data_IF_979693147625
#
_entry.id   IF_979693147625
#
_cell.length_a   1.000
_cell.length_b   1.000
_cell.length_c   1.000
_cell.angle_alpha   90.00
_cell.angle_beta   90.00
_cell.angle_gamma   90.00
#
_symmetry.space_group_name_H-M   'P 1'
#
loop_
_entity.id
_entity.type
_entity.pdbx_description
1 polymer ?
#
# COMPACT_ATOMS: atom_id res chain seq x y z
N UNK A 1 -6.05 51.80 19.67
CA UNK A 1 -7.65 51.54 19.14
C UNK A 1 -8.36 51.43 20.92
N UNK A 2 -9.65 52.26 20.59
CA UNK A 2 -10.20 52.42 21.13
C UNK A 2 -11.25 51.09 21.90
N UNK A 3 -11.69 51.26 23.11
CA UNK A 3 -12.15 50.11 23.95
C UNK A 3 -13.08 49.80 23.30
N UNK A 4 -13.87 50.63 22.77
CA UNK A 4 -15.48 50.09 21.66
C UNK A 4 -14.66 48.94 20.43
N UNK A 5 -13.52 49.74 19.70
CA UNK A 5 -13.32 48.71 18.87
C UNK A 5 -12.81 47.57 19.32
N UNK A 6 -12.12 47.10 20.39
CA UNK A 6 -11.95 45.81 20.76
C UNK A 6 -12.94 44.78 21.74
N UNK A 7 -13.80 45.59 22.29
CA UNK A 7 -14.92 45.03 22.55
C UNK A 7 -15.75 44.30 21.24
N UNK A 8 -16.10 45.12 20.02
CA UNK A 8 -16.61 45.13 18.75
C UNK A 8 -15.73 43.54 18.33
N UNK A 9 -14.37 43.55 18.50
CA UNK A 9 -13.54 42.43 18.10
C UNK A 9 -14.01 40.93 18.40
N UNK A 10 -14.22 41.07 19.99
CA UNK A 10 -14.56 39.90 20.63
C UNK A 10 -16.06 39.26 20.57
N UNK A 11 -16.82 40.49 20.14
CA UNK A 11 -18.30 39.76 19.52
C UNK A 11 -18.05 39.25 18.50
N UNK A 12 -17.58 39.55 17.48
CA UNK A 12 -17.23 38.69 16.06
C UNK A 12 -16.65 37.27 16.94
N UNK A 13 -15.47 37.07 17.40
CA UNK A 13 -14.95 35.99 17.62
C UNK A 13 -15.75 35.06 18.46
N UNK A 14 -16.42 35.03 19.41
CA UNK A 14 -17.62 34.65 20.36
C UNK A 14 -18.80 33.97 19.23
N UNK A 15 -19.21 35.04 18.40
CA UNK A 15 -20.18 34.89 17.49
C UNK A 15 -19.75 33.09 16.94
N UNK A 16 -18.39 33.60 16.29
CA UNK A 16 -17.79 32.41 15.13
C UNK A 16 -17.52 30.97 16.13
N UNK A 17 -17.20 31.20 17.51
CA UNK A 17 -17.20 29.76 17.73
C UNK A 17 -18.28 29.10 18.20
N UNK A 18 -19.16 30.19 18.96
CA UNK A 18 -20.69 29.60 18.90
C UNK A 18 -20.74 29.21 17.73
N UNK A 19 -20.67 29.78 16.31
CA UNK A 19 -21.38 28.98 15.16
C UNK A 19 -20.76 27.76 14.86
N UNK A 20 -19.16 27.69 15.29
CA UNK A 20 -18.76 26.24 14.92
C UNK A 20 -19.26 25.08 15.96
N UNK A 21 -19.16 25.54 16.95
CA UNK A 21 -19.81 24.51 18.17
C UNK A 21 -21.18 23.88 17.82
N UNK A 22 -22.26 24.87 17.14
CA UNK A 22 -23.34 24.55 16.31
C UNK A 22 -23.61 23.67 15.74
N UNK A 23 -22.77 23.83 14.70
CA UNK A 23 -22.63 22.86 13.42
C UNK A 23 -21.80 21.48 13.80
N UNK A 24 -21.40 20.99 14.78
CA UNK A 24 -21.08 19.87 15.21
C UNK A 24 -22.50 19.56 15.36
N UNK A 25 -23.16 20.18 16.07
CA UNK A 25 -24.48 19.71 16.87
C UNK A 25 -25.64 19.31 15.83
N UNK A 26 -25.59 20.52 14.74
CA UNK A 26 -26.83 20.38 13.42
C UNK A 26 -26.52 20.84 12.57
N UNK A 27 -27.26 20.84 11.17
CA UNK A 27 -27.00 21.41 10.03
C UNK A 27 -27.54 22.57 9.78
N UNK A 28 -26.05 23.62 9.17
CA UNK A 28 -26.56 25.16 9.16
C UNK A 28 -28.08 26.11 8.55
N UNK A 29 -28.65 25.02 8.11
CA UNK A 29 -29.81 25.34 7.80
C UNK A 29 -30.61 25.42 9.01
N UNK A 30 -30.33 24.74 10.05
CA UNK A 30 -31.05 25.24 11.51
C UNK A 30 -30.56 25.96 12.69
N UNK A 31 -29.61 26.46 12.11
CA UNK A 31 -29.35 27.75 13.20
C UNK A 31 -29.79 28.87 12.93
N UNK A 32 -30.27 29.35 14.01
CA UNK A 32 -30.89 30.41 14.59
C UNK A 32 -30.27 31.27 15.51
N UNK A 33 -30.44 32.58 15.01
CA UNK A 33 -30.23 34.01 15.85
C UNK A 33 -30.06 33.39 17.71
N UNK A 34 -31.36 32.94 17.41
CA UNK A 34 -31.56 32.73 19.46
C UNK A 34 -30.84 31.41 19.67
N UNK A 35 -30.20 30.75 18.72
CA UNK A 35 -29.17 29.36 19.23
C UNK A 35 -28.12 30.27 19.29
N UNK A 36 -27.26 30.85 18.50
CA UNK A 36 -26.12 31.33 18.36
C UNK A 36 -25.60 32.27 19.56
N UNK A 37 -26.95 33.45 19.72
CA UNK A 37 -26.54 34.54 20.84
C UNK A 37 -26.70 33.47 22.18
N UNK A 38 -27.35 32.71 22.51
CA UNK A 38 -27.28 31.84 23.77
C UNK A 38 -26.21 31.13 23.92
N UNK A 39 -25.87 30.34 22.87
CA UNK A 39 -24.45 29.95 22.63
C UNK A 39 -23.48 30.66 23.11
N UNK A 40 -22.99 31.84 21.97
CA UNK A 40 -22.26 32.76 22.22
C UNK A 40 -22.14 33.51 23.12
N UNK A 41 -23.39 33.45 24.22
CA UNK A 41 -23.53 34.11 25.63
C UNK A 41 -23.60 35.47 25.14
N UNK A 42 -24.34 36.41 24.48
CA UNK A 42 -24.30 37.67 23.95
C UNK A 42 -25.97 37.90 23.61
N UNK A 43 -26.27 39.05 23.94
CA UNK A 43 -28.01 39.29 23.45
C UNK A 43 -28.02 38.90 22.10
N UNK A 44 -29.10 39.39 22.04
CA UNK A 44 -29.98 39.40 20.18
C UNK A 44 -29.62 40.78 19.87
N UNK A 45 -29.94 41.52 21.11
CA UNK A 45 -29.49 43.33 20.30
C UNK A 45 -28.17 43.48 19.93
N UNK A 46 -27.28 42.67 20.87
CA UNK A 46 -25.45 42.79 20.64
C UNK A 46 -25.55 42.07 19.03
N UNK A 47 -25.81 41.12 19.21
CA UNK A 47 -25.92 40.35 17.51
C UNK A 47 -26.35 41.31 16.35
N UNK A 48 -27.94 41.66 16.89
CA UNK A 48 -28.26 42.83 15.55
C UNK A 48 -27.08 44.42 15.10
N UNK A 49 -26.47 44.53 16.05
CA UNK A 49 -25.39 45.87 16.14
C UNK A 49 -24.78 45.63 14.84
N UNK A 50 -24.65 44.07 14.55
CA UNK A 50 -23.00 43.72 14.02
C UNK A 50 -23.72 42.67 12.49
N UNK A 51 -25.16 42.29 12.59
CA UNK A 51 -25.29 41.18 11.33
C UNK A 51 -26.71 41.54 11.60
N UNK A 52 -27.85 41.30 9.77
CA UNK A 52 -29.00 42.02 10.02
C UNK A 52 -29.60 40.80 10.05
N UNK A 53 -29.71 39.60 9.82
CA UNK A 53 -29.76 38.35 10.06
C UNK A 53 -28.85 37.07 9.95
N UNK A 54 -29.73 35.81 10.51
CA UNK A 54 -28.61 34.57 10.29
C UNK A 54 -27.77 34.44 9.31
N UNK A 55 -28.48 35.12 8.03
CA UNK A 55 -28.17 34.71 6.64
C UNK A 55 -27.01 35.73 6.16
N UNK A 56 -27.15 36.78 6.78
CA UNK A 56 -25.99 37.90 6.77
C UNK A 56 -24.48 37.52 7.67
N UNK A 57 -25.19 36.81 8.74
CA UNK A 57 -24.03 36.29 9.51
C UNK A 57 -22.97 35.04 8.71
N UNK A 58 -24.14 34.36 7.88
CA UNK A 58 -23.10 32.87 7.40
C UNK A 58 -22.55 33.56 6.10
N UNK A 59 -23.13 34.60 5.76
CA UNK A 59 -22.33 35.14 4.09
C UNK A 59 -20.78 36.25 4.41
N UNK A 60 -21.09 36.73 5.89
CA UNK A 60 -20.00 37.32 6.36
C UNK A 60 -18.49 36.15 6.67
N UNK A 61 -19.18 35.07 7.46
CA UNK A 61 -18.25 33.72 7.62
C UNK A 61 -17.54 33.19 6.03
N UNK A 62 -18.63 33.22 4.54
CA UNK A 62 -17.78 32.65 3.63
C UNK A 62 -17.21 33.94 3.28
N UNK A 63 -17.37 35.09 3.13
CA UNK A 63 -16.48 36.09 2.52
C UNK A 63 -15.44 36.35 3.72
N UNK A 64 -15.27 36.03 4.80
CA UNK A 64 -13.73 35.43 5.81
C UNK A 64 -13.09 34.67 4.82
N UNK A 65 -13.81 33.12 4.35
CA UNK A 65 -12.97 31.77 3.78
C UNK A 65 -12.83 32.41 2.45
N UNK A 66 -13.67 33.36 1.46
CA UNK A 66 -13.23 33.55 0.24
C UNK A 66 -12.09 34.62 0.34
N UNK A 67 -12.05 35.11 1.15
CA UNK A 67 -10.55 36.14 1.20
C UNK A 67 -9.24 35.20 1.48
N UNK A 68 -9.40 34.08 2.76
CA UNK A 68 -8.24 33.26 2.74
C UNK A 68 -8.06 32.41 1.69
N UNK A 69 -9.33 31.86 0.94
CA UNK A 69 -8.40 31.15 -0.43
C UNK A 69 -8.34 32.14 -0.93
N UNK A 70 -8.59 33.67 -1.81
CA UNK A 70 -7.99 34.21 -2.41
C UNK A 70 -6.82 34.55 -2.30
N UNK A 71 -6.78 34.76 -0.83
CA UNK A 71 -4.92 35.51 -0.65
C UNK A 71 -4.06 34.46 -0.97
N UNK A 72 -4.13 33.27 -0.79
CA UNK A 72 -3.52 31.80 -0.80
C UNK A 72 -3.39 31.33 -1.99
N UNK A 73 -3.95 31.59 -2.73
CA UNK A 73 -4.45 31.26 -4.55
C UNK A 73 -3.88 32.53 -5.59
N UNK A 74 -3.46 33.60 -4.92
CA UNK A 74 -2.97 34.99 -5.65
C UNK A 74 -1.47 34.48 -5.18
N UNK A 75 -0.66 33.81 -6.41
CA UNK A 75 0.58 34.41 -6.76
C UNK A 75 1.41 33.36 -7.67
N UNK A 76 1.65 33.54 -8.89
CA UNK A 76 2.62 33.31 -9.81
C UNK A 76 4.14 33.45 -10.01
N UNK A 77 4.74 32.48 -8.82
CA UNK A 77 6.36 33.04 -8.68
C UNK A 77 7.37 31.80 -8.11
N UNK A 78 7.60 31.15 -9.23
CA UNK A 78 8.46 29.79 -8.98
C UNK A 78 9.01 29.96 -7.49
N UNK A 79 9.44 28.81 -6.59
CA UNK A 79 10.25 27.92 -5.88
C UNK A 79 9.99 27.85 -4.83
N UNK A 80 9.44 26.26 -4.69
CA UNK A 80 9.45 26.01 -3.10
C UNK A 80 7.83 25.84 -2.50
N UNK A 81 7.13 27.56 -3.01
CA UNK A 81 6.00 27.86 -2.36
C UNK A 81 4.40 26.77 -2.65
N UNK A 82 4.85 25.87 -3.32
CA UNK A 82 3.68 25.07 -3.49
C UNK A 82 3.11 24.11 -2.35
N UNK A 83 4.39 23.53 -2.21
CA UNK A 83 3.78 22.35 -1.19
C UNK A 83 3.27 23.60 0.09
N UNK A 84 3.63 24.80 0.59
CA UNK A 84 3.77 25.55 1.10
C UNK A 84 2.08 26.45 1.46
N UNK A 85 1.42 26.59 0.10
CA UNK A 85 0.27 27.02 0.13
C UNK A 85 -0.69 25.70 0.04
N UNK A 86 -0.47 24.78 -0.30
CA UNK A 86 -1.19 23.83 -0.04
C UNK A 86 -1.69 22.97 0.70
N UNK A 87 -0.47 22.70 1.86
CA UNK A 87 0.01 22.48 3.77
C UNK A 87 -1.08 24.15 4.34
N UNK A 88 -0.88 24.98 3.98
CA UNK A 88 -1.63 26.25 4.90
C UNK A 88 -3.23 26.17 4.01
N UNK A 89 -3.50 25.77 3.15
CA UNK A 89 -4.96 25.73 2.84
C UNK A 89 -5.56 24.58 3.35
N UNK A 90 -4.72 23.32 3.14
CA UNK A 90 -5.22 22.11 4.24
C UNK A 90 -5.92 22.41 5.50
N UNK A 91 -4.60 22.72 6.22
CA UNK A 91 -4.54 22.97 7.95
C UNK A 91 -5.57 24.11 8.18
N UNK A 92 -6.20 25.03 6.93
CA UNK A 92 -7.08 26.14 7.16
C UNK A 92 -8.39 25.05 7.02
N UNK A 93 -8.46 24.05 6.10
CA UNK A 93 -9.86 23.45 6.11
C UNK A 93 -9.75 22.80 7.03
N UNK A 94 -8.76 21.97 7.85
CA UNK A 94 -9.26 21.60 9.40
C UNK A 94 -9.12 22.05 10.28
N UNK A 95 -8.57 23.55 10.59
CA UNK A 95 -8.95 23.91 11.44
C UNK A 95 -10.40 25.22 11.25
N UNK A 96 -11.50 24.93 10.10
CA UNK A 96 -12.59 25.15 10.45
C UNK A 96 -13.19 23.97 9.56
N UNK A 97 -12.66 22.92 10.08
CA UNK A 97 -13.70 21.52 9.31
C UNK A 97 -15.25 21.43 9.44
N UNK A 98 -15.47 22.24 10.70
CA UNK A 98 -17.14 21.75 10.87
C UNK A 98 -17.92 23.15 9.65
N UNK A 99 -17.31 23.82 9.84
CA UNK A 99 -18.03 25.07 8.44
C UNK A 99 -18.00 24.91 7.26
N UNK A 100 -16.66 24.00 6.66
CA UNK A 100 -17.02 23.02 5.72
C UNK A 100 -17.70 22.11 5.35
N UNK A 101 -17.77 21.37 6.14
CA UNK A 101 -18.25 20.08 6.10
C UNK A 101 -19.63 20.44 6.05
N UNK A 102 -20.19 21.37 7.13
CA UNK A 102 -21.47 22.58 6.82
C UNK A 102 -22.35 22.89 5.77
N UNK A 103 -20.78 23.70 4.51
CA UNK A 103 -21.33 24.69 3.59
C UNK A 103 -21.08 23.39 2.48
N UNK A 104 -20.71 22.04 2.63
CA UNK A 104 -20.27 20.90 1.59
C UNK A 104 -21.04 20.14 2.08
N UNK A 105 -21.68 19.43 0.57
CA UNK A 105 -22.39 17.91 0.61
C UNK A 105 -24.09 17.96 0.25
N UNK A 106 -25.08 17.09 0.19
CA UNK A 106 -26.53 17.16 -0.41
C UNK A 106 -26.78 18.29 0.14
N UNK A 107 -27.07 18.87 0.99
CA UNK A 107 -27.42 20.18 1.63
C UNK A 107 -26.80 20.88 2.00
N UNK A 108 -25.57 21.18 1.73
CA UNK A 108 -24.95 22.58 1.70
C UNK A 108 -25.66 23.74 0.86
N UNK A 109 -24.31 24.85 0.77
CA UNK A 109 -24.37 25.96 0.13
C UNK A 109 -23.69 25.54 -1.42
N UNK A 110 -24.43 25.34 -2.59
CA UNK A 110 -24.21 25.06 -4.27
C UNK A 110 -23.36 26.52 -4.50
N UNK A 111 -23.77 27.11 -4.63
CA UNK A 111 -22.62 28.68 -4.69
C UNK A 111 -21.35 28.24 -4.22
N UNK A 112 -21.12 28.19 -2.73
CA UNK A 112 -20.17 28.18 -2.23
C UNK A 112 -19.24 26.39 -2.58
N UNK A 113 -19.78 25.36 -3.40
CA UNK A 113 -19.48 24.73 -3.64
C UNK A 113 -18.86 24.76 -5.02
N UNK A 114 -19.60 25.77 -6.22
CA UNK A 114 -19.13 26.11 -7.18
C UNK A 114 -18.13 26.81 -7.64
N UNK A 115 -17.86 27.92 -6.12
CA UNK A 115 -16.78 28.65 -5.92
C UNK A 115 -15.51 28.19 -5.64
N UNK A 116 -15.36 27.15 -4.86
CA UNK A 116 -14.11 26.30 -4.82
C UNK A 116 -13.49 25.36 -5.47
N UNK A 117 -14.54 24.40 -6.55
CA UNK A 117 -13.97 24.32 -7.96
C UNK A 117 -13.47 25.25 -8.68
N UNK A 118 -14.12 26.54 -8.73
CA UNK A 118 -13.34 27.51 -9.75
C UNK A 118 -12.23 27.79 -9.15
N UNK A 119 -12.09 28.12 -8.07
CA UNK A 119 -11.01 28.77 -7.44
C UNK A 119 -9.62 27.36 -7.07
N UNK A 120 -10.11 26.68 -7.45
CA UNK A 120 -8.52 24.94 -7.17
C UNK A 120 -9.02 25.03 -8.67
N UNK A 121 -9.47 25.11 -9.67
CA UNK A 121 -9.63 25.28 -11.04
C UNK A 121 -8.35 26.39 -11.74
N UNK A 122 -9.00 27.72 -11.10
CA UNK A 122 -7.79 28.79 -11.90
C UNK A 122 -6.73 28.38 -11.52
N UNK A 123 -6.55 28.01 -10.02
CA UNK A 123 -4.80 27.40 -9.20
C UNK A 123 -4.01 26.99 -10.13
N UNK A 124 -4.88 25.44 -10.04
CA UNK A 124 -4.31 24.60 -11.62
C UNK A 124 -3.74 25.10 -12.79
N UNK A 125 -5.17 25.86 -13.08
CA UNK A 125 -4.94 26.25 -14.71
C UNK A 125 -3.60 27.04 -14.51
N UNK A 126 -3.51 28.45 -13.47
CA UNK A 126 -2.44 28.82 -13.56
C UNK A 126 -0.71 28.30 -13.87
N UNK A 127 -0.69 27.10 -12.75
CA UNK A 127 0.43 26.41 -12.64
C UNK A 127 0.96 25.36 -13.67
N UNK A 128 -0.31 24.54 -14.57
CA UNK A 128 -0.29 23.65 -16.02
C UNK A 128 -0.12 24.39 -17.16
N UNK A 129 0.27 25.46 -17.10
CA UNK A 129 0.76 26.17 -18.46
C UNK A 129 2.48 26.03 -18.48
N UNK A 130 2.89 25.80 -17.56
CA UNK A 130 4.27 25.81 -17.38
C UNK A 130 4.85 24.25 -17.51
N UNK A 131 4.23 23.32 -16.94
CA UNK A 131 4.62 21.76 -17.21
C UNK A 131 3.89 21.08 -18.34
N UNK A 132 2.92 21.56 -19.15
CA UNK A 132 2.44 20.60 -19.95
C UNK A 132 3.06 20.55 -21.14
N UNK A 133 3.99 18.93 -21.08
CA UNK A 133 5.05 19.15 -22.34
C UNK A 133 4.45 17.33 -23.33
N UNK A 134 3.47 17.33 -23.05
CA UNK A 134 2.49 15.72 -23.59
C UNK A 134 1.63 16.69 -24.05
N UNK A 135 1.11 16.49 -25.30
CA UNK A 135 -0.23 17.24 -25.70
C UNK A 135 -1.22 15.92 -26.04
N UNK A 136 -0.77 14.72 -25.98
CA UNK A 136 -2.00 13.56 -26.63
C UNK A 136 -3.22 13.42 -25.52
N UNK A 137 -3.45 14.07 -24.37
CA UNK A 137 -4.97 14.36 -23.95
C UNK A 137 -4.95 16.36 -24.55
N UNK A 138 -6.35 16.17 -24.20
CA UNK A 138 -6.65 17.82 -24.58
C UNK A 138 -6.42 18.73 -22.93
N UNK A 139 -5.60 19.87 -22.87
CA UNK A 139 -5.63 20.56 -21.75
C UNK A 139 -7.08 20.59 -20.85
N UNK A 140 -7.89 20.73 -21.52
CA UNK A 140 -8.71 21.27 -20.54
C UNK A 140 -9.45 19.84 -19.98
N UNK A 141 -9.37 18.46 -20.79
CA UNK A 141 -9.31 16.78 -19.98
C UNK A 141 -8.82 16.74 -18.28
N UNK A 142 -7.12 17.32 -18.82
CA UNK A 142 -6.22 17.15 -17.56
C UNK A 142 -6.77 18.20 -16.17
N UNK A 143 -6.92 19.31 -16.75
CA UNK A 143 -7.31 20.39 -15.65
C UNK A 143 -8.38 19.49 -14.86
N UNK A 144 -9.48 19.41 -15.75
CA UNK A 144 -10.74 19.29 -15.13
C UNK A 144 -10.56 17.99 -14.03
N UNK A 145 -9.46 16.72 -14.70
CA UNK A 145 -9.36 15.70 -14.04
C UNK A 145 -8.54 16.03 -12.69
N UNK A 146 -7.39 17.11 -12.84
CA UNK A 146 -6.56 17.50 -11.65
C UNK A 146 -7.50 18.15 -10.60
N UNK A 147 -8.70 18.74 -11.25
CA UNK A 147 -9.25 19.58 -10.15
C UNK A 147 -10.94 18.97 -9.24
N UNK A 148 -10.92 17.93 -10.36
CA UNK A 148 -12.04 16.99 -9.83
C UNK A 148 -11.18 15.77 -8.89
N UNK A 149 -10.36 15.17 -8.99
CA UNK A 149 -9.39 14.75 -7.86
C UNK A 149 -9.08 15.43 -6.46
N UNK A 150 -9.16 16.87 -6.99
CA UNK A 150 -8.63 17.36 -5.51
C UNK A 150 -10.19 17.54 -4.55
N UNK A 151 -11.12 17.70 -5.74
CA UNK A 151 -12.47 17.92 -5.03
C UNK A 151 -13.19 16.73 -4.05
N UNK A 152 -12.77 15.83 -4.88
CA UNK A 152 -13.02 14.38 -4.53
C UNK A 152 -12.37 14.02 -3.35
N UNK A 153 -11.40 14.19 -3.28
CA UNK A 153 -10.85 13.72 -1.95
C UNK A 153 -11.35 14.70 -0.43
N UNK A 154 -11.71 16.06 -0.73
CA UNK A 154 -11.73 16.75 0.15
C UNK A 154 -13.30 16.19 0.63
N UNK A 155 -14.15 15.60 -0.71
CA UNK A 155 -15.16 15.29 0.11
C UNK A 155 -15.51 13.94 0.57
N UNK A 156 -14.45 13.35 0.26
CA UNK A 156 -14.14 12.27 0.86
C UNK A 156 -13.52 12.32 2.54
N UNK A 157 -12.80 13.23 2.58
CA UNK A 157 -12.47 13.61 3.95
C UNK A 157 -13.47 14.48 4.94
N UNK A 158 -14.10 14.95 4.31
CA UNK A 158 -15.06 15.93 4.69
C UNK A 158 -16.37 14.85 5.40
N UNK A 159 -16.65 13.56 4.57
CA UNK A 159 -17.67 12.73 5.07
C UNK A 159 -16.92 11.62 5.84
N UNK A 160 -15.64 11.90 6.40
CA UNK A 160 -15.17 10.26 7.15
C UNK A 160 -15.82 10.64 8.61
N UNK A 161 -16.02 9.46 9.30
CA UNK A 161 -16.13 9.38 10.74
C UNK A 161 -15.22 9.81 11.38
N UNK A 162 -14.11 9.31 11.54
CA UNK A 162 -12.74 9.75 11.98
C UNK A 162 -12.07 10.67 10.77
N UNK A 163 -12.62 11.92 11.37
CA UNK A 163 -11.64 12.22 9.64
C UNK A 163 -10.05 12.49 10.12
N UNK A 164 -9.37 12.23 8.73
CA UNK A 164 -7.60 12.37 9.16
C UNK A 164 -7.13 13.95 9.10
N UNK A 165 -5.72 13.04 9.77
CA UNK A 165 -5.24 15.12 9.52
C UNK A 165 -4.86 15.57 8.33
N UNK A 166 -4.67 17.16 8.64
CA UNK A 166 -4.00 17.66 7.51
C UNK A 166 -2.80 16.89 6.94
N UNK A 167 -2.14 16.44 7.48
CA UNK A 167 -0.64 16.08 6.70
C UNK A 167 -1.12 14.72 6.27
N UNK A 168 -1.90 13.99 6.61
CA UNK A 168 -2.51 12.72 5.58
C UNK A 168 -3.06 13.04 4.63
N UNK A 169 -4.09 14.43 5.00
CA UNK A 169 -4.53 14.41 3.65
C UNK A 169 -3.69 15.06 2.08
N UNK A 170 -2.60 16.12 2.80
CA UNK A 170 -1.51 16.70 2.12
C UNK A 170 -0.95 15.10 1.20
N UNK A 171 -0.74 14.39 2.20
CA UNK A 171 0.37 13.24 1.43
C UNK A 171 -0.43 12.38 0.25
N UNK A 172 -1.55 11.98 0.71
CA UNK A 172 -2.53 11.44 -0.46
C UNK A 172 -2.98 12.46 -1.41
N UNK A 173 -2.88 13.61 -1.43
CA UNK A 173 -2.95 14.70 -2.44
C UNK A 173 -1.40 14.67 -3.11
N UNK A 174 -0.38 14.73 -2.76
CA UNK A 174 1.22 14.39 -3.49
C UNK A 174 0.54 13.41 -4.01
N UNK A 175 0.62 11.76 -3.40
CA UNK A 175 0.98 11.22 -3.72
C UNK A 175 -0.11 10.33 -5.17
N UNK A 176 -1.53 11.17 -5.31
CA UNK A 176 -1.99 10.71 -6.61
C UNK A 176 -2.02 11.30 -7.52
N UNK A 177 -0.84 12.62 -7.40
CA UNK A 177 -0.11 13.50 -8.59
C UNK A 177 0.87 12.91 -8.96
N UNK A 178 1.74 12.17 -8.09
CA UNK A 178 3.35 11.52 -8.40
C UNK A 178 2.62 9.70 -9.10
N UNK A 179 1.88 9.03 -8.39
CA UNK A 179 1.37 8.34 -8.64
C UNK A 179 0.64 7.77 -10.26
N UNK A 180 0.64 7.13 -10.79
CA UNK A 180 -0.13 6.60 -12.26
C UNK A 180 -1.72 5.93 -11.34
N UNK A 181 -2.94 6.32 -12.21
CA UNK A 181 -3.77 5.48 -11.51
C UNK A 181 -3.93 4.04 -11.51
N UNK A 182 -3.30 3.72 -12.44
CA UNK A 182 -2.82 2.21 -12.25
C UNK A 182 -2.25 1.63 -10.98
N UNK A 183 -1.20 2.73 -10.71
CA UNK A 183 -0.27 2.25 -9.35
C UNK A 183 -1.07 2.42 -7.57
N UNK A 184 -2.02 3.87 -7.90
CA UNK A 184 -3.22 3.80 -7.22
C UNK A 184 -4.15 2.29 -6.38
N UNK A 185 -4.08 1.29 -7.60
CA UNK A 185 -5.34 0.42 -7.05
C UNK A 185 -4.07 -1.13 -6.84
N UNK A 186 -2.93 -1.08 -7.43
CA UNK A 186 -1.81 -1.57 -7.27
C UNK A 186 -1.48 -1.78 -5.30
N UNK A 187 -2.45 -2.26 -4.73
CA UNK A 187 -2.36 -2.71 -2.81
C UNK A 187 -0.65 -2.95 -2.72
N UNK A 188 0.35 -3.50 -4.08
CA UNK A 188 1.80 -3.28 -3.57
C UNK A 188 2.19 -3.26 -4.85
N UNK A 189 3.04 -1.73 -5.38
CA UNK A 189 3.76 -1.90 -6.94
C UNK A 189 4.99 -2.00 -6.54
N UNK A 190 5.26 -3.08 -7.24
CA UNK A 190 6.41 -3.72 -7.13
C UNK A 190 6.75 -4.20 -8.42
N UNK A 191 6.44 -3.10 -9.23
CA UNK A 191 6.45 -3.38 -11.12
C UNK A 191 7.64 -2.45 -11.12
N UNK A 192 8.85 -2.79 -12.09
CA UNK A 192 10.04 -1.89 -12.16
C UNK A 192 10.01 -1.52 -13.90
N UNK A 193 9.56 -0.21 -13.94
CA UNK A 193 9.51 -0.35 -15.81
C UNK A 193 11.25 -0.25 -16.01
N UNK A 194 11.58 -0.55 -17.39
CA UNK A 194 12.97 -0.73 -17.72
C UNK A 194 13.26 0.63 -17.70
N UNK A 195 12.65 1.79 -18.22
CA UNK A 195 13.09 2.89 -18.32
C UNK A 195 12.90 4.13 -17.04
N UNK A 196 11.93 3.52 -15.67
CA UNK A 196 12.58 3.74 -14.84
C UNK A 196 14.04 3.34 -14.34
N UNK A 197 14.16 1.75 -14.69
CA UNK A 197 15.57 1.48 -14.11
C UNK A 197 16.44 2.34 -14.83
N UNK A 198 16.67 1.90 -16.20
CA UNK A 198 17.88 3.08 -16.91
C UNK A 198 18.22 4.23 -16.30
N UNK A 199 16.70 5.26 -16.09
CA UNK A 199 17.04 6.61 -15.79
C UNK A 199 18.07 6.59 -13.99
N UNK A 200 17.75 5.33 -13.41
CA UNK A 200 17.93 5.30 -11.85
C UNK A 200 19.48 5.23 -12.02
N UNK A 201 20.78 6.06 -12.15
CA UNK A 201 22.12 5.75 -12.15
C UNK A 201 22.64 4.80 -11.17
N UNK A 202 21.61 4.65 -9.82
CA UNK A 202 22.35 4.69 -9.04
C UNK A 202 21.36 3.10 -8.22
N UNK A 203 20.55 3.32 -8.64
CA UNK A 203 19.70 1.98 -9.10
C UNK A 203 18.60 2.15 -8.27
N UNK A 204 17.21 1.30 -7.80
CA UNK A 204 15.87 1.90 -7.48
C UNK A 204 16.30 0.72 -6.03
N UNK A 205 16.25 1.29 -4.95
CA UNK A 205 16.35 0.56 -3.70
C UNK A 205 14.74 0.24 -3.22
N UNK A 206 14.68 -0.52 -2.62
CA UNK A 206 13.39 -1.20 -2.16
C UNK A 206 13.60 -1.57 -0.55
N UNK A 207 12.78 -2.00 -0.18
CA UNK A 207 12.81 -2.46 1.79
C UNK A 207 11.14 -1.92 2.03
N UNK A 208 10.52 -3.63 1.58
CA UNK A 208 8.98 -3.72 1.40
C UNK A 208 8.69 -5.10 1.94
N UNK A 209 7.43 -4.64 2.92
CA UNK A 209 6.78 -5.93 3.53
C UNK A 209 5.34 -6.59 2.37
N UNK A 210 5.25 -7.95 2.32
CA UNK A 210 4.35 -8.47 1.35
C UNK A 210 3.26 -9.34 1.85
N UNK A 211 2.32 -9.86 1.46
CA UNK A 211 1.46 -10.24 1.70
C UNK A 211 0.63 -11.23 0.95
N UNK A 212 1.85 -12.91 0.28
CA UNK A 212 1.59 -13.15 -0.61
C UNK A 212 0.76 -14.59 -0.38
N UNK A 213 0.18 -15.02 0.78
CA UNK A 213 0.16 -16.15 1.03
C UNK A 213 -0.79 -16.40 0.34
N UNK A 214 -2.14 -15.92 0.29
CA UNK A 214 -3.22 -15.98 -1.01
C UNK A 214 -2.46 -16.87 -2.38
N UNK A 215 -1.60 -15.77 -3.45
CA UNK A 215 -1.07 -16.43 -4.39
C UNK A 215 0.36 -17.01 -4.36
N UNK A 216 0.94 -17.49 -3.13
CA UNK A 216 1.35 -18.70 -3.21
C UNK A 216 0.77 -20.27 -2.97
N UNK A 217 -0.27 -20.49 -2.15
CA UNK A 217 -1.74 -21.28 -2.21
C UNK A 217 -2.16 -21.83 -3.61
N UNK A 218 -2.47 -20.41 -4.16
CA UNK A 218 -2.83 -20.84 -5.80
C UNK A 218 -2.20 -21.61 -6.47
N UNK A 219 -0.63 -21.55 -6.41
CA UNK A 219 0.19 -22.16 -7.30
C UNK A 219 0.97 -23.81 -6.63
N UNK A 220 0.70 -23.51 -4.93
CA UNK A 220 0.99 -24.85 -4.48
C UNK A 220 -0.17 -24.76 -3.27
N UNK A 221 -1.03 -25.57 -3.57
CA UNK A 221 -1.89 -25.74 -2.26
C UNK A 221 -1.46 -26.78 -1.03
N UNK A 222 -0.22 -27.49 -1.57
CA UNK A 222 0.39 -27.87 0.32
C UNK A 222 0.27 -26.57 0.78
N UNK A 223 0.81 -25.15 0.86
CA UNK A 223 1.68 -24.14 2.01
C UNK A 223 0.15 -24.33 2.43
N UNK A 224 0.77 -24.21 4.10
CA UNK A 224 -0.21 -24.15 4.49
C UNK A 224 -0.34 -22.82 5.68
N UNK A 225 0.24 -21.84 5.37
CA UNK A 225 0.77 -20.82 6.19
C UNK A 225 2.10 -19.78 5.58
N UNK A 226 1.84 -18.54 5.26
CA UNK A 226 2.84 -17.79 5.02
C UNK A 226 2.92 -16.04 6.20
N UNK A 227 4.02 -15.91 6.76
CA UNK A 227 4.06 -14.67 7.84
C UNK A 227 5.42 -13.89 7.46
N UNK A 228 5.35 -12.78 8.06
CA UNK A 228 6.87 -12.08 7.87
C UNK A 228 7.31 -11.94 6.50
N UNK A 229 6.93 -11.93 5.66
CA UNK A 229 7.43 -11.43 4.19
C UNK A 229 7.93 -10.23 4.16
N UNK A 230 9.43 -10.28 3.87
CA UNK A 230 10.06 -9.08 4.22
C UNK A 230 11.10 -8.90 2.85
N UNK A 231 11.16 -8.24 1.85
CA UNK A 231 12.49 -8.34 0.62
C UNK A 231 12.93 -6.85 0.65
N UNK A 232 14.08 -6.69 0.54
CA UNK A 232 14.99 -6.03 0.91
C UNK A 232 16.13 -5.66 0.12
N UNK A 233 16.29 -4.68 -1.52
CA UNK A 233 17.05 -5.04 -2.43
C UNK A 233 17.67 -3.75 -3.15
N UNK A 234 17.92 -3.98 -4.63
CA UNK A 234 18.02 -2.96 -5.31
C UNK A 234 17.62 -3.58 -6.91
N UNK A 235 17.11 -2.92 -7.52
CA UNK A 235 17.00 -3.36 -8.94
C UNK A 235 17.51 -2.23 -9.89
N UNK A 236 18.45 -2.48 -10.58
CA UNK A 236 19.80 -1.59 -11.10
C UNK A 236 19.91 -1.66 -13.00
N UNK A 237 20.29 -0.96 -13.43
CA UNK A 237 20.60 -1.21 -15.00
C UNK A 237 22.04 -1.11 -14.91
N UNK A 238 22.74 -2.28 -15.57
CA UNK A 238 24.44 -2.06 -15.57
C UNK A 238 24.39 -2.41 -16.46
N UNK A 239 25.51 -2.09 -17.54
CA UNK A 239 26.15 -2.58 -18.93
C UNK A 239 25.50 -3.63 -19.75
N UNK A 240 24.31 -3.24 -19.99
CA UNK A 240 22.96 -3.55 -20.87
C UNK A 240 21.70 -4.86 -20.12
N UNK A 241 22.18 -4.97 -18.73
CA UNK A 241 21.51 -5.94 -17.95
C UNK A 241 20.52 -5.08 -17.02
N UNK A 242 19.65 -5.69 -16.85
CA UNK A 242 18.93 -5.39 -15.71
C UNK A 242 19.83 -6.30 -14.19
N UNK A 243 19.41 -5.87 -13.24
CA UNK A 243 19.88 -6.60 -12.07
C UNK A 243 19.14 -6.42 -11.58
N UNK A 244 18.65 -7.99 -10.58
CA UNK A 244 17.48 -7.45 -9.38
C UNK A 244 18.18 -8.54 -8.20
N UNK A 245 18.62 -7.89 -7.41
CA UNK A 245 19.61 -8.26 -6.45
C UNK A 245 18.84 -8.01 -4.91
N UNK A 246 18.52 -8.97 -4.13
CA UNK A 246 17.86 -8.53 -2.69
C UNK A 246 18.12 -9.86 -1.63
N UNK A 247 17.57 -9.30 -0.54
CA UNK A 247 17.55 -10.01 0.37
C UNK A 247 16.29 -10.26 0.86
N UNK A 248 15.68 -11.85 0.96
CA UNK A 248 14.55 -12.20 1.48
C UNK A 248 14.38 -12.99 2.68
N UNK A 249 13.25 -12.40 3.64
CA UNK A 249 13.47 -13.02 5.20
C UNK A 249 11.49 -13.75 4.84
N UNK A 250 11.31 -14.49 5.53
CA UNK A 250 9.47 -15.02 5.52
C UNK A 250 9.74 -15.92 6.68
N UNK A 251 8.62 -16.63 7.05
CA UNK A 251 8.02 -17.76 7.82
C UNK A 251 6.99 -18.51 6.92
N UNK A 252 7.64 -20.01 6.50
CA UNK A 252 6.37 -20.49 5.90
C UNK A 252 5.73 -21.65 6.72
N UNK A 253 4.74 -21.89 6.75
CA UNK A 253 4.07 -23.34 7.28
C UNK A 253 3.72 -24.34 6.04
N UNK A 254 4.45 -25.42 6.36
CA UNK A 254 4.74 -26.60 5.58
C UNK A 254 3.69 -27.80 6.11
N UNK A 255 3.48 -28.90 5.73
CA UNK A 255 2.97 -30.25 6.27
C UNK A 255 4.43 -30.51 6.72
N UNK A 256 4.56 -31.95 7.29
CA UNK A 256 5.34 -32.62 8.13
C UNK A 256 5.35 -33.85 6.79
N UNK A 257 6.40 -34.15 6.04
CA UNK A 257 6.15 -34.91 5.15
C UNK A 257 5.80 -36.43 5.31
N UNK A 258 5.73 -36.50 6.91
CA UNK A 258 5.71 -38.19 7.59
C UNK A 258 4.52 -37.93 8.60
N UNK A 259 3.94 -36.87 9.05
CA UNK A 259 3.09 -36.96 10.41
C UNK A 259 1.42 -36.44 9.27
N UNK A 260 2.18 -34.87 8.60
CA UNK A 260 1.27 -33.93 7.99
C UNK A 260 0.44 -33.00 9.04
N UNK A 261 1.40 -33.14 10.20
CA UNK A 261 1.46 -32.11 11.08
C UNK A 261 2.01 -30.70 10.78
N UNK A 262 1.66 -29.67 11.17
CA UNK A 262 1.97 -27.95 10.24
C UNK A 262 3.31 -27.90 11.22
N UNK A 263 4.15 -27.32 10.41
CA UNK A 263 5.69 -26.80 11.03
C UNK A 263 6.04 -25.94 10.25
N UNK A 264 6.58 -25.25 10.91
CA UNK A 264 6.86 -23.68 11.04
C UNK A 264 8.62 -23.73 10.75
N UNK A 265 8.78 -23.11 9.53
CA UNK A 265 10.24 -22.10 9.47
C UNK A 265 10.51 -21.22 8.55
N UNK A 266 11.32 -20.23 9.65
CA UNK A 266 12.12 -19.03 9.16
C UNK A 266 12.88 -19.11 8.24
N UNK A 267 13.02 -18.97 7.02
CA UNK A 267 14.05 -18.70 5.85
C UNK A 267 14.78 -17.32 5.56
N UNK A 268 15.46 -17.56 5.33
CA UNK A 268 16.23 -16.34 4.57
C UNK A 268 17.14 -16.92 3.21
N UNK A 269 16.85 -16.20 2.31
CA UNK A 269 16.82 -15.85 0.74
C UNK A 269 17.98 -14.92 0.41
N UNK A 270 19.57 -15.12 -0.36
CA UNK A 270 19.62 -14.36 -1.53
C UNK A 270 19.41 -14.26 -2.81
N UNK A 271 18.73 -13.58 -3.94
CA UNK A 271 18.13 -13.30 -4.84
C UNK A 271 18.87 -12.95 -5.19
N UNK A 272 19.43 -12.97 -6.67
CA UNK A 272 20.13 -12.41 -7.19
C UNK A 272 19.81 -12.77 -8.76
N UNK A 273 19.03 -12.24 -9.33
CA UNK A 273 18.23 -11.88 -11.54
C UNK A 273 19.09 -11.35 -12.29
N UNK A 274 19.33 -11.90 -13.37
CA UNK A 274 19.40 -10.96 -14.42
C UNK A 274 19.04 -10.83 -15.50
N UNK A 275 18.33 -9.97 -15.78
CA UNK A 275 17.06 -9.37 -17.14
C UNK A 275 18.02 -9.07 -18.40
N UNK A 276 17.60 -9.63 -19.37
CA UNK A 276 17.59 -8.76 -20.67
C UNK A 276 16.33 -8.70 -22.00
N UNK A 277 16.69 -7.33 -22.35
CA UNK A 277 15.48 -7.33 -23.50
C UNK A 277 15.36 -8.44 -24.53
N UNK A 278 13.75 -8.71 -25.09
CA UNK A 278 14.07 -9.87 -26.20
C UNK A 278 14.68 -9.17 -26.90
N UNK A 279 14.96 -8.33 -27.31
CA UNK A 279 15.82 -7.60 -28.99
C UNK A 279 17.54 -7.91 -28.71
N UNK A 280 17.84 -8.45 -27.43
CA UNK A 280 19.40 -8.51 -27.05
C UNK A 280 19.87 -10.03 -27.00
N UNK A 281 18.87 -10.66 -26.85
CA UNK A 281 18.99 -12.10 -27.47
C UNK A 281 20.27 -12.33 -28.57
N UNK A 282 20.28 -11.90 -29.22
CA UNK A 282 20.84 -12.36 -30.37
C UNK A 282 22.15 -11.82 -30.14
N UNK A 283 22.66 -11.05 -29.33
CA UNK A 283 23.96 -10.32 -29.02
C UNK A 283 24.32 -11.03 -27.73
N UNK A 284 23.65 -11.49 -27.22
CA UNK A 284 23.95 -12.28 -25.57
C UNK A 284 23.70 -13.82 -25.53
N UNK A 285 23.73 -14.24 -26.87
CA UNK A 285 23.19 -15.43 -27.09
C UNK A 285 23.73 -16.46 -26.29
N UNK A 286 25.16 -16.67 -26.13
CA UNK A 286 26.19 -17.36 -25.29
C UNK A 286 25.30 -17.43 -23.71
N UNK A 287 24.80 -16.41 -23.27
CA UNK A 287 24.39 -16.78 -21.66
C UNK A 287 23.10 -16.61 -21.51
N UNK A 288 22.18 -17.16 -22.85
CA UNK A 288 20.94 -17.20 -22.87
C UNK A 288 20.98 -19.03 -22.89
N UNK A 289 21.85 -19.44 -23.51
CA UNK A 289 21.99 -20.77 -23.59
C UNK A 289 22.52 -21.52 -22.31
N UNK A 290 23.26 -20.59 -21.71
CA UNK A 290 23.47 -21.47 -20.49
C UNK A 290 22.76 -20.77 -19.24
N UNK A 291 21.89 -19.97 -19.61
CA UNK A 291 20.34 -19.80 -18.56
C UNK A 291 20.99 -18.84 -17.52
N UNK A 292 21.93 -18.20 -17.81
CA UNK A 292 22.25 -16.85 -16.98
C UNK A 292 21.71 -16.18 -16.38
N UNK A 293 20.74 -16.04 -17.79
CA UNK A 293 20.42 -14.48 -17.63
C UNK A 293 18.42 -14.87 -18.19
N UNK A 294 17.51 -14.40 -17.36
CA UNK A 294 15.57 -14.23 -18.21
C UNK A 294 15.86 -13.32 -18.80
N UNK A 295 15.11 -13.42 -20.50
CA UNK A 295 14.17 -12.73 -21.12
C UNK A 295 12.93 -12.19 -20.53
N UNK A 296 13.10 -10.60 -20.56
CA UNK A 296 11.72 -10.20 -20.47
C UNK A 296 10.39 -10.38 -22.18
N UNK A 297 9.83 -10.42 -21.24
CA UNK A 297 8.76 -10.50 -22.55
C UNK A 297 7.06 -9.41 -22.34
N UNK A 298 7.76 -8.21 -21.47
CA UNK A 298 7.01 -7.26 -20.86
C UNK A 298 8.17 -6.51 -20.58
N UNK A 299 7.59 -5.09 -20.96
CA UNK A 299 8.88 -3.91 -20.21
C UNK A 299 8.68 -3.59 -19.06
N UNK A 300 8.83 -4.48 -18.24
CA UNK A 300 8.61 -4.56 -17.00
C UNK A 300 9.46 -5.62 -15.90
N UNK A 301 9.82 -5.43 -14.43
CA UNK A 301 10.07 -6.37 -14.06
C UNK A 301 9.25 -6.56 -12.72
N UNK A 302 8.54 -7.62 -12.48
CA UNK A 302 7.76 -7.69 -11.30
C UNK A 302 8.52 -8.59 -10.25
N UNK A 303 8.78 -7.97 -9.11
CA UNK A 303 9.02 -7.88 -8.07
C UNK A 303 8.44 -9.51 -7.34
N UNK A 304 7.15 -9.13 -7.45
CA UNK A 304 6.31 -10.08 -6.53
C UNK A 304 6.77 -11.65 -7.54
N UNK A 305 6.59 -12.02 -8.88
CA UNK A 305 6.46 -12.88 -9.51
C UNK A 305 8.12 -13.63 -8.86
N UNK A 306 9.05 -12.57 -8.86
CA UNK A 306 10.36 -13.10 -8.73
C UNK A 306 10.33 -13.83 -6.76
N UNK A 307 9.71 -13.18 -6.14
CA UNK A 307 9.61 -13.55 -5.13
C UNK A 307 8.72 -14.74 -4.55
N UNK A 308 8.04 -14.85 -4.99
CA UNK A 308 6.81 -16.36 -5.72
C UNK A 308 7.70 -17.16 -6.03
N UNK A 309 7.88 -17.48 -7.11
CA UNK A 309 8.84 -18.11 -7.97
C UNK A 309 10.26 -18.55 -6.94
N UNK A 310 10.96 -17.54 -5.98
CA UNK A 310 11.80 -17.89 -5.67
C UNK A 310 11.48 -18.87 -4.22
N UNK A 311 10.46 -18.13 -3.28
CA UNK A 311 9.77 -18.77 -2.41
C UNK A 311 9.66 -20.43 -3.04
N UNK A 312 8.70 -20.70 -4.39
CA UNK A 312 8.43 -22.20 -4.19
C UNK A 312 9.50 -22.68 -4.82
N UNK A 313 10.83 -22.52 -5.48
CA UNK A 313 11.60 -23.14 -5.91
C UNK A 313 12.40 -23.78 -4.74
N UNK A 314 12.71 -22.54 -3.56
CA UNK A 314 13.25 -23.20 -2.34
C UNK A 314 12.17 -23.94 -1.15
N UNK A 315 11.19 -24.50 -1.76
CA UNK A 315 10.65 -25.26 -1.00
C UNK A 315 11.42 -26.47 -0.58
N UNK A 316 11.65 -27.15 0.72
CA UNK A 316 12.65 -28.49 1.13
C UNK A 316 11.63 -29.59 0.59
N UNK A 317 12.35 -30.79 -0.07
CA UNK A 317 11.74 -31.62 -0.21
C UNK A 317 11.87 -33.11 0.62
N UNK A 318 11.78 -32.42 2.28
CA UNK A 318 11.99 -33.30 2.93
C UNK A 318 11.15 -32.44 4.40
N UNK A 319 9.82 -32.15 4.69
CA UNK A 319 9.77 -30.87 6.14
C UNK A 319 9.26 -32.39 6.96
N UNK A 320 10.07 -32.36 8.43
CA UNK A 320 9.69 -32.94 9.35
C UNK A 320 9.54 -32.49 10.69
N UNK A 321 8.85 -32.73 11.54
CA UNK A 321 8.65 -32.21 13.00
C UNK A 321 9.91 -32.32 14.20
N UNK A 322 10.48 -31.49 14.65
CA UNK A 322 11.46 -31.50 15.91
C UNK A 322 11.78 -32.79 16.13
N UNK A 323 10.74 -33.37 16.46
CA UNK A 323 10.19 -35.20 17.29
C UNK A 323 10.55 -36.35 16.09
N UNK A 324 10.49 -36.15 14.79
CA UNK A 324 10.75 -37.28 13.86
C UNK A 324 12.12 -36.83 13.13
N UNK A 325 12.66 -35.44 13.25
CA UNK A 325 14.31 -35.24 12.87
C UNK A 325 14.67 -35.96 14.17
N UNK A 326 14.68 -35.95 15.35
CA UNK A 326 15.25 -36.50 16.19
C UNK A 326 15.15 -38.22 16.37
N UNK A 327 14.24 -38.56 15.78
CA UNK A 327 13.92 -40.16 15.99
C UNK A 327 13.81 -40.56 14.37
N UNK A 328 14.65 -41.83 14.03
CA UNK A 328 14.79 -42.68 13.02
C UNK A 328 13.27 -43.62 12.61
N UNK A 329 12.59 -43.66 14.05
CA UNK A 329 11.26 -44.77 13.52
C UNK A 329 10.65 -44.00 12.82
N UNK A 330 10.27 -44.94 11.48
CA UNK A 330 9.17 -44.40 10.23
C UNK A 330 7.95 -45.24 10.98
N UNK A 331 6.97 -44.39 10.61
CA UNK A 331 5.43 -44.52 10.68
C UNK A 331 5.00 -46.03 11.09
N UNK A 332 4.42 -46.70 11.43
CA UNK A 332 3.69 -47.88 11.82
C UNK A 332 2.12 -47.53 11.80
N UNK A 333 1.33 -48.15 11.23
CA UNK A 333 0.39 -48.65 11.50
C UNK A 333 0.09 -50.64 12.43
N UNK A 334 -1.85 -50.29 12.32
CA UNK A 334 -1.69 -51.75 13.12
C UNK A 334 -1.86 -52.76 12.16
N UNK A 335 -1.69 -52.71 10.38
CA UNK A 335 -1.42 -53.68 9.47
C UNK A 335 -0.65 -53.16 8.45
N UNK A 336 0.21 -52.00 8.84
CA UNK A 336 1.20 -51.68 7.85
C UNK A 336 2.89 -51.25 8.70
N UNK A 337 3.80 -51.00 8.15
CA UNK A 337 5.12 -50.69 8.33
C UNK A 337 5.74 -50.54 7.61
N UNK A 338 5.98 -48.92 7.55
CA UNK A 338 7.11 -48.31 6.72
C UNK A 338 8.56 -48.69 6.85
N UNK A 339 9.42 -48.80 6.04
CA UNK A 339 10.99 -49.44 6.25
C UNK A 339 11.28 -48.89 5.40
N UNK A 340 13.03 -48.58 5.64
CA UNK A 340 13.56 -48.10 4.56
C UNK A 340 14.44 -49.33 3.74
N UNK A 341 14.73 -49.11 2.44
CA UNK A 341 15.09 -49.87 1.85
C UNK A 341 15.99 -50.96 2.23
N UNK A 342 16.68 -50.54 2.77
CA UNK A 342 18.20 -51.34 3.59
C UNK A 342 17.48 -52.46 4.45
N UNK A 343 16.40 -51.94 5.62
CA UNK A 343 15.50 -53.06 5.75
C UNK A 343 14.72 -54.09 5.67
N UNK A 344 14.20 -53.45 3.80
CA UNK A 344 13.46 -54.63 2.97
C UNK A 344 14.19 -55.69 2.78
N UNK A 345 15.57 -54.95 1.98
CA UNK A 345 16.39 -55.97 1.56
C UNK A 345 17.19 -56.90 2.21
N UNK A 346 17.39 -56.33 3.71
CA UNK A 346 17.78 -57.95 5.16
C UNK A 346 16.51 -58.44 4.82
N UNK A 347 15.40 -57.88 5.23
CA UNK A 347 14.15 -59.13 5.72
C UNK A 347 13.62 -59.63 4.32
N UNK A 348 14.06 -59.41 2.75
CA UNK A 348 13.76 -59.92 2.08
C UNK A 348 15.38 -61.44 1.96
N UNK A 349 16.40 -61.12 2.27
CA UNK A 349 17.85 -62.08 2.62
C UNK A 349 16.84 -63.10 3.52
N UNK A 350 16.56 -62.56 5.05
CA UNK A 350 16.32 -63.40 6.15
C UNK A 350 15.19 -64.16 5.81
N UNK A 351 14.03 -63.88 4.49
CA UNK A 351 13.04 -64.46 4.21
C UNK A 351 13.34 -65.69 2.98
N UNK A 352 14.65 -65.59 2.45
CA UNK A 352 15.22 -66.45 1.10
C UNK A 352 16.05 -67.43 2.41
N UNK A 353 16.31 -66.76 3.32
CA UNK A 353 17.17 -68.08 3.80
C UNK A 353 15.95 -68.84 4.55
N UNK A 354 15.02 -68.29 5.43
CA UNK A 354 14.45 -69.33 6.21
C UNK A 354 13.28 -70.00 5.15
N UNK A 355 13.25 -69.73 3.91
CA UNK A 355 12.15 -70.57 2.97
C UNK A 355 12.90 -71.54 1.96
N UNK A 356 14.11 -71.73 2.31
CA UNK A 356 15.06 -72.34 1.66
C UNK A 356 14.97 -73.95 2.49
N UNK A 357 14.18 -74.86 1.44
CA UNK A 357 13.80 -76.45 2.07
C UNK A 357 15.04 -77.12 2.79
N UNK A 358 16.27 -76.95 2.46
CA UNK A 358 17.12 -77.61 2.93
C UNK A 358 18.09 -77.17 4.06
N UNK A 359 17.62 -76.17 4.76
CA UNK A 359 18.15 -75.34 5.62
C UNK A 359 18.32 -76.74 7.40
N UNK A 360 17.30 -77.65 7.22
CA UNK A 360 17.80 -78.85 7.96
C UNK A 360 18.10 -79.83 7.27
N UNK A 361 19.23 -79.88 6.42
CA UNK A 361 20.41 -80.83 5.90
C UNK A 361 21.44 -80.25 6.07
N UNK A 362 21.88 -79.46 6.49
CA UNK A 362 22.91 -78.49 6.78
C UNK A 362 23.71 -79.14 7.92
N UNK A 363 23.68 -79.73 8.90
CA UNK A 363 23.96 -80.47 10.12
C UNK A 363 23.97 -82.01 9.72
N UNK A 364 24.17 -82.32 8.47
CA UNK A 364 24.09 -83.60 8.15
C UNK A 364 25.62 -84.10 8.04
N UNK A 365 26.60 -83.29 7.65
CA UNK A 365 28.30 -83.11 7.53
C UNK A 365 29.03 -82.94 8.39
N UNK A 366 28.62 -82.91 9.85
CA UNK A 366 29.10 -82.32 10.52
C UNK A 366 29.87 -83.75 11.81
N UNK A 367 29.76 -84.52 11.05
CA UNK A 367 30.35 -86.27 12.03
C UNK A 367 30.64 -87.11 11.17
N UNK A 368 31.95 -86.41 10.13
CA UNK A 368 33.10 -86.90 9.59
C UNK A 368 34.36 -86.55 9.87
N UNK A 369 35.24 -86.38 10.49
CA UNK A 369 36.81 -86.28 10.75
C UNK A 369 36.63 -86.71 12.62
N UNK A 370 36.63 -87.95 12.55
CA UNK A 370 37.68 -88.69 13.36
C UNK A 370 38.46 -89.48 13.03
#
# INVERSE_FOLDING_TARGET
MTGYQTKRKNTKTYLREAFFSLLEERPINQVTVSALTKKAGISRGTFYLHYLDINDFIQSIKSEIYSVIEEHLQDDLFHDAELSKLTFLIDYVEDTFAVFKALIGKNGDKAFEAYLIRAIKRFILGHAKVSYQDKTIPETYVIDILTMSVIAIIYTWLDEENPRTSREIIDIIVKTRTLSPADLYRRESVMYTLNEIRKASDGILFDDTFDLEAALRERNPEILGLEGLEAKGKVVYDDGFYVLDYYLTYTITLPSSRSLEPVQRSEQLMVEEVFIESQDVSAKKDLVEEELVIILEDPVIDLKESILDNILLNIPLKVLTPDEEANEELPSGKDWQIISQAQYEELKEKNKEAENPFAALSNLFDDENQ
#
